data_IF_675878377855
#
_entry.id   IF_675878377855
#
_cell.length_a   1.000
_cell.length_b   1.000
_cell.length_c   1.000
_cell.angle_alpha   90.00
_cell.angle_beta   90.00
_cell.angle_gamma   90.00
#
_symmetry.space_group_name_H-M   'P 1'
#
loop_
_entity.id
_entity.type
_entity.pdbx_description
1 polymer ?
#
# COMPACT_ATOMS: atom_id res chain seq x y z
N UNK A 1 8.66 -9.28 54.48
CA UNK A 1 8.18 -9.13 52.94
C UNK A 1 8.12 -7.45 52.55
N UNK A 2 8.22 -6.78 52.85
CA UNK A 2 8.00 -5.06 52.48
C UNK A 2 9.36 -4.65 51.62
N UNK A 3 10.33 -5.04 51.87
CA UNK A 3 11.88 -4.74 51.54
C UNK A 3 11.97 -4.88 49.80
N UNK A 4 11.27 -5.76 49.55
CA UNK A 4 11.94 -6.46 48.21
C UNK A 4 11.19 -5.91 47.12
N UNK A 5 10.19 -5.04 46.89
CA UNK A 5 9.14 -4.70 46.09
C UNK A 5 9.36 -2.96 45.94
N UNK A 6 10.08 -2.50 47.09
CA UNK A 6 10.27 -1.14 46.91
C UNK A 6 11.92 -0.90 46.29
N UNK A 7 12.59 -2.13 46.14
CA UNK A 7 13.97 -2.07 45.29
C UNK A 7 13.61 -1.80 43.96
N UNK A 8 12.87 -2.96 43.41
CA UNK A 8 12.40 -3.23 42.36
C UNK A 8 11.94 -1.97 41.65
N UNK A 9 10.63 -1.72 42.29
CA UNK A 9 9.99 0.13 41.55
C UNK A 9 10.92 0.92 41.49
N UNK A 10 11.90 0.29 42.30
CA UNK A 10 13.00 1.92 42.32
C UNK A 10 14.34 1.72 40.75
N UNK A 11 14.40 0.48 40.55
CA UNK A 11 15.11 0.20 39.50
C UNK A 11 14.29 0.65 38.46
N UNK A 12 13.22 -0.03 38.22
CA UNK A 12 12.09 0.05 36.82
C UNK A 12 11.53 1.61 37.18
N UNK A 13 11.97 2.77 37.80
CA UNK A 13 11.83 4.07 37.93
C UNK A 13 13.21 4.88 37.28
N UNK A 14 14.16 4.19 38.34
CA UNK A 14 15.52 4.57 37.30
C UNK A 14 15.69 4.61 35.90
N UNK A 15 15.15 2.96 35.48
CA UNK A 15 15.08 2.89 33.86
C UNK A 15 14.15 3.65 33.25
N UNK A 16 12.97 4.11 33.13
CA UNK A 16 12.00 5.10 33.05
C UNK A 16 12.85 6.55 32.79
N UNK A 17 13.09 6.53 33.54
CA UNK A 17 13.57 8.19 33.51
C UNK A 17 15.03 8.10 32.85
N UNK A 18 15.61 7.09 32.14
CA UNK A 18 16.61 7.23 31.75
C UNK A 18 16.08 7.18 29.81
N UNK A 19 15.20 6.41 29.86
CA UNK A 19 14.74 6.55 28.49
C UNK A 19 13.89 7.97 27.93
N UNK A 20 13.22 8.07 28.48
CA UNK A 20 12.13 9.96 28.71
C UNK A 20 13.76 10.92 28.65
N UNK A 21 15.06 10.44 29.29
CA UNK A 21 16.13 11.78 29.11
C UNK A 21 16.24 11.32 27.62
N UNK A 22 16.30 10.22 27.27
CA UNK A 22 17.16 9.89 25.49
C UNK A 22 15.99 9.92 25.16
N UNK A 23 14.88 9.97 24.92
CA UNK A 23 13.61 10.76 23.99
C UNK A 23 13.58 11.94 24.13
N UNK A 24 13.76 12.57 24.94
CA UNK A 24 13.71 14.37 25.24
C UNK A 24 15.43 14.89 24.87
N UNK A 25 16.00 14.01 24.44
CA UNK A 25 17.22 15.15 24.13
C UNK A 25 17.23 15.49 22.47
N UNK A 26 17.51 16.51 22.89
CA UNK A 26 18.52 17.63 21.36
C UNK A 26 18.43 16.51 20.11
N UNK A 27 19.66 15.57 20.63
CA UNK A 27 20.17 14.44 19.20
C UNK A 27 19.24 13.48 19.44
N UNK A 28 18.49 13.13 19.91
CA UNK A 28 17.31 11.81 19.36
C UNK A 28 16.39 12.85 18.94
N UNK A 29 16.03 14.00 18.73
CA UNK A 29 14.68 14.81 18.04
C UNK A 29 15.37 15.21 16.66
N UNK A 30 16.88 15.27 16.57
CA UNK A 30 17.29 15.88 15.44
C UNK A 30 17.58 14.53 14.51
N UNK A 31 17.84 13.06 14.95
CA UNK A 31 17.77 12.04 14.00
C UNK A 31 16.22 11.30 13.62
N UNK A 32 15.55 11.86 14.61
CA UNK A 32 13.62 11.24 13.99
C UNK A 32 13.31 12.47 12.76
N UNK A 33 13.91 13.44 13.02
CA UNK A 33 13.90 14.65 12.25
C UNK A 33 14.38 14.86 11.09
N UNK A 34 15.76 14.30 11.18
CA UNK A 34 16.45 14.42 9.85
C UNK A 34 16.02 12.70 9.04
N UNK A 35 15.98 11.82 9.65
CA UNK A 35 15.09 10.83 9.13
C UNK A 35 13.87 10.62 8.17
N UNK A 36 13.05 11.81 9.23
CA UNK A 36 11.35 12.59 8.98
C UNK A 36 11.51 13.29 7.02
N UNK A 37 12.61 14.22 7.42
CA UNK A 37 13.45 14.89 6.56
C UNK A 37 13.68 14.28 5.43
N UNK A 38 14.23 13.33 5.19
CA UNK A 38 14.81 12.42 4.19
C UNK A 38 13.80 11.90 3.46
N UNK A 39 13.16 11.00 4.37
CA UNK A 39 12.01 10.31 3.85
C UNK A 39 10.34 11.12 3.05
N UNK A 40 10.89 12.94 3.57
CA UNK A 40 9.66 13.94 3.43
C UNK A 40 10.44 13.94 1.71
N UNK A 41 11.59 14.17 1.74
CA UNK A 41 12.49 14.46 -0.10
C UNK A 41 12.83 13.52 -1.24
N UNK A 42 12.23 12.48 -0.70
CA UNK A 42 12.79 11.33 -1.68
C UNK A 42 10.88 10.58 -1.71
N UNK A 43 9.61 11.01 -1.17
CA UNK A 43 8.59 10.64 -1.41
C UNK A 43 7.48 11.72 -2.24
N UNK A 44 8.04 13.19 -2.42
CA UNK A 44 7.69 14.32 -3.11
C UNK A 44 7.97 14.59 -4.63
N UNK A 45 9.02 13.50 -4.82
CA UNK A 45 8.94 13.42 -6.50
C UNK A 45 8.91 11.80 -7.53
N UNK A 46 7.96 11.30 -6.57
CA UNK A 46 7.52 9.96 -7.70
C UNK A 46 5.95 10.69 -8.38
N UNK A 47 6.37 11.76 -8.90
CA UNK A 47 5.07 12.39 -9.96
C UNK A 47 5.18 10.51 -11.13
N UNK A 48 4.17 10.00 -10.79
CA UNK A 48 3.29 8.62 -11.20
C UNK A 48 3.28 9.16 -12.92
N UNK A 49 4.78 8.71 -13.41
CA UNK A 49 4.61 8.88 -14.84
C UNK A 49 3.84 7.55 -15.56
N UNK A 50 2.79 8.32 -16.51
CA UNK A 50 1.70 7.38 -16.75
C UNK A 50 3.05 6.41 -17.62
N UNK A 51 2.41 4.97 -17.66
CA UNK A 51 3.85 3.73 -18.55
C UNK A 51 2.88 3.95 -19.46
N UNK A 52 3.31 3.81 -20.96
CA UNK A 52 2.73 3.82 -22.12
C UNK A 52 3.48 1.85 -22.24
N UNK A 53 2.29 1.55 -22.72
CA UNK A 53 2.71 0.39 -23.26
C UNK A 53 2.02 -0.53 -24.36
N UNK A 54 2.34 -0.71 -25.50
CA UNK A 54 2.24 -1.20 -26.41
C UNK A 54 1.59 -2.78 -26.73
N UNK A 55 0.06 -3.18 -27.14
CA UNK A 55 -0.66 -4.40 -26.79
C UNK A 55 -0.66 -4.64 -28.41
N UNK A 56 -0.32 -5.70 -28.71
CA UNK A 56 -0.65 -6.49 -30.09
C UNK A 56 -1.62 -7.57 -30.17
N UNK A 57 -2.83 -6.74 -30.48
CA UNK A 57 -4.38 -8.10 -30.31
C UNK A 57 -4.71 -8.18 -31.55
N UNK A 58 -5.66 -9.42 -32.06
CA UNK A 58 -6.16 -9.92 -33.03
C UNK A 58 -6.64 -8.65 -34.14
N UNK A 59 -6.78 -8.62 -35.17
CA UNK A 59 -7.42 -7.55 -35.58
C UNK A 59 -8.93 -7.22 -35.39
N UNK A 60 -9.61 -8.77 -35.27
CA UNK A 60 -11.09 -8.92 -35.14
C UNK A 60 -11.41 -8.37 -33.75
N UNK A 61 -10.27 -8.47 -32.69
CA UNK A 61 -10.61 -8.03 -31.00
C UNK A 61 -10.92 -6.59 -30.91
N UNK A 62 -9.79 -5.48 -32.07
CA UNK A 62 -9.92 -4.47 -32.40
C UNK A 62 -11.28 -3.94 -32.71
N UNK A 63 -11.75 -4.32 -33.84
CA UNK A 63 -12.83 -3.75 -34.64
C UNK A 63 -14.27 -4.38 -33.64
N UNK A 64 -13.98 -5.75 -32.78
CA UNK A 64 -15.07 -5.56 -31.73
C UNK A 64 -15.45 -4.41 -30.46
N UNK A 65 -13.49 -4.53 -30.23
CA UNK A 65 -14.11 -3.13 -29.26
C UNK A 65 -14.22 -2.03 -29.80
N UNK A 66 -13.96 -1.38 -30.99
CA UNK A 66 -14.73 -0.37 -31.36
C UNK A 66 -15.90 -0.09 -31.71
N UNK A 67 -16.50 -0.99 -32.06
CA UNK A 67 -17.93 -1.26 -32.68
C UNK A 67 -18.65 -1.07 -30.91
N UNK A 68 -18.29 -1.95 -30.02
CA UNK A 68 -18.46 -1.65 -28.91
C UNK A 68 -18.51 -0.22 -28.00
N UNK A 69 -17.29 0.63 -28.62
CA UNK A 69 -17.50 1.43 -27.73
C UNK A 69 -18.22 3.09 -28.45
N UNK A 70 -18.86 2.70 -29.89
CA UNK A 70 -19.47 3.09 -30.31
C UNK A 70 -21.03 2.93 -30.43
N UNK A 71 -21.55 1.50 -29.91
CA UNK A 71 -22.60 1.50 -28.93
C UNK A 71 -22.96 2.01 -28.00
N UNK A 72 -22.18 1.30 -26.72
CA UNK A 72 -22.19 1.34 -25.47
C UNK A 72 -20.80 2.35 -24.67
N UNK A 73 -19.96 3.10 -25.39
CA UNK A 73 -19.07 4.05 -24.54
C UNK A 73 -19.77 5.17 -24.28
N UNK A 74 -19.45 5.89 -22.96
CA UNK A 74 -19.59 6.96 -22.66
C UNK A 74 -19.30 7.71 -23.16
N UNK A 75 -19.89 8.98 -23.50
CA UNK A 75 -19.44 10.17 -24.28
C UNK A 75 -18.01 10.44 -24.07
N UNK A 76 -17.10 10.24 -25.34
CA UNK A 76 -15.81 10.68 -25.27
C UNK A 76 -14.74 9.39 -25.09
N UNK A 77 -15.44 8.18 -24.63
CA UNK A 77 -14.46 6.80 -23.96
C UNK A 77 -13.58 6.20 -24.61
N UNK A 78 -12.27 6.76 -24.59
CA UNK A 78 -10.61 6.37 -25.14
C UNK A 78 -10.58 4.85 -25.16
N UNK A 79 -10.36 3.88 -26.41
CA UNK A 79 -9.82 2.85 -26.00
C UNK A 79 -8.53 2.35 -25.06
N UNK A 80 -7.79 3.47 -24.91
CA UNK A 80 -6.70 3.21 -23.76
C UNK A 80 -7.38 3.38 -22.29
N UNK A 81 -8.68 4.11 -22.26
CA UNK A 81 -8.94 4.25 -20.95
C UNK A 81 -9.79 2.92 -20.60
N UNK A 82 -10.73 2.47 -21.60
CA UNK A 82 -11.60 1.44 -21.47
C UNK A 82 -10.62 -0.30 -21.22
N UNK A 83 -9.43 -0.30 -21.96
CA UNK A 83 -8.89 -1.09 -21.68
C UNK A 83 -7.81 -1.30 -20.21
N UNK A 84 -7.60 -0.09 -20.02
CA UNK A 84 -7.05 0.62 -18.40
C UNK A 84 -8.19 -0.36 -17.30
N UNK A 85 -9.28 0.17 -17.45
CA UNK A 85 -10.39 -0.31 -16.92
C UNK A 85 -10.85 -1.71 -16.69
N UNK A 86 -10.50 -2.35 -18.09
CA UNK A 86 -11.13 -3.55 -18.08
C UNK A 86 -9.65 -4.70 -17.36
N UNK A 87 -8.84 -4.53 -17.39
CA UNK A 87 -7.46 -5.23 -16.85
C UNK A 87 -7.75 -4.65 -15.41
N UNK A 88 -7.77 -3.21 -14.91
CA UNK A 88 -8.15 -3.51 -13.54
C UNK A 88 -9.37 -4.36 -12.84
N UNK A 89 -10.29 -4.02 -13.55
CA UNK A 89 -11.36 -4.71 -13.11
C UNK A 89 -11.32 -6.74 -13.08
N UNK A 90 -10.95 -6.62 -14.17
CA UNK A 90 -9.91 -8.37 -13.76
C UNK A 90 -9.23 -8.56 -12.92
N UNK A 91 -8.34 -7.72 -12.38
CA UNK A 91 -7.24 -8.18 -11.99
C UNK A 91 -8.53 -8.30 -10.16
N UNK A 92 -8.47 -7.25 -10.10
CA UNK A 92 -10.06 -7.06 -8.86
C UNK A 92 -11.15 -8.48 -8.99
N UNK A 93 -11.34 -8.85 -9.63
CA UNK A 93 -12.06 -10.49 -9.90
C UNK A 93 -11.14 -11.51 -9.17
N UNK A 94 -9.80 -11.35 -9.99
CA UNK A 94 -9.27 -12.78 -9.80
C UNK A 94 -8.87 -12.33 -8.39
N UNK A 95 -8.57 -11.47 -7.75
CA UNK A 95 -7.97 -11.24 -6.44
C UNK A 95 -8.89 -11.96 -5.46
N UNK A 96 -10.35 -11.24 -5.68
CA UNK A 96 -11.23 -12.00 -5.03
C UNK A 96 -11.89 -13.32 -4.80
N UNK A 97 -11.83 -14.30 -6.54
CA UNK A 97 -11.75 -15.33 -6.61
C UNK A 97 -10.61 -15.91 -6.02
N UNK A 98 -9.23 -15.63 -5.98
CA UNK A 98 -8.26 -15.91 -4.98
C UNK A 98 -8.59 -15.95 -3.44
N UNK A 99 -8.86 -15.26 -2.93
CA UNK A 99 -9.13 -14.80 -1.26
C UNK A 99 -10.12 -16.06 -0.79
N UNK A 100 -11.46 -16.06 -2.07
CA UNK A 100 -12.51 -16.95 -1.80
C UNK A 100 -12.14 -18.05 -1.32
N UNK A 101 -11.31 -18.93 -2.93
CA UNK A 101 -10.21 -19.92 -2.42
C UNK A 101 -9.50 -20.41 -1.79
N UNK A 102 -8.68 -19.01 -0.80
CA UNK A 102 -7.97 -19.57 0.40
C UNK A 102 -8.91 -19.51 1.64
N UNK A 103 -9.83 -18.75 1.53
CA UNK A 103 -10.71 -18.80 2.35
C UNK A 103 -11.37 -20.41 2.65
N UNK A 104 -11.58 -21.19 1.54
CA UNK A 104 -12.42 -22.56 1.15
C UNK A 104 -11.28 -23.19 1.96
N UNK A 105 -10.06 -23.26 1.43
CA UNK A 105 -8.82 -23.92 1.76
C UNK A 105 -8.72 -24.00 3.42
N UNK A 106 -8.45 -22.78 3.88
CA UNK A 106 -8.28 -22.77 5.02
C UNK A 106 -9.88 -23.31 6.30
N UNK A 107 -10.73 -23.22 5.78
CA UNK A 107 -12.09 -23.49 6.19
C UNK A 107 -12.22 -25.17 6.62
N UNK A 108 -11.78 -25.44 5.30
CA UNK A 108 -11.33 -27.38 4.88
C UNK A 108 -10.18 -27.85 5.89
N UNK A 109 -9.73 -27.11 6.50
CA UNK A 109 -8.42 -27.10 7.30
C UNK A 109 -8.43 -27.20 8.90
N UNK A 110 -9.87 -26.63 8.89
CA UNK A 110 -10.15 -26.09 10.68
C UNK A 110 -11.43 -27.24 10.95
#
# INVERSE_FOLDING_TARGET
>A
MKYNIERNNKSAQEKIESITKIESSQKARDIIDSATSYNSHNKAKEHKRKKYYSLYLQEEVIEQLELFLQEFGENKENRGDFIEKAILAMIETRKSLLLQTLQEKINKLR
#
